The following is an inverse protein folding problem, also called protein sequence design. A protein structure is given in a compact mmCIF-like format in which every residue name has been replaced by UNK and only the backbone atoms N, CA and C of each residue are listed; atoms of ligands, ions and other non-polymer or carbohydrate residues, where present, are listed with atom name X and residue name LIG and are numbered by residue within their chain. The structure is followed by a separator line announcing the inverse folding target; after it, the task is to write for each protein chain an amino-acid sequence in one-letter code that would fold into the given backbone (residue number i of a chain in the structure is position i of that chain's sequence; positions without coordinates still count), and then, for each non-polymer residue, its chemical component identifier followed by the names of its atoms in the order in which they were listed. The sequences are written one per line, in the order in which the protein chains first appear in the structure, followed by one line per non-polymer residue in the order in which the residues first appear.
data_IF_640279876841
#
_entry.id   IF_640279876841
#
_cell.length_a   1.000
_cell.length_b   1.000
_cell.length_c   1.000
_cell.angle_alpha   90.00
_cell.angle_beta   90.00
_cell.angle_gamma   90.00
#
_symmetry.space_group_name_H-M   'P 1'
#
loop_
_entity.id
_entity.type
_entity.pdbx_description
1 polymer ?
#
# COMPACT_ATOMS: atom_id res chain seq x y z
N UNK A 1 -4.82 3.57 29.44
CA UNK A 1 -6.16 3.82 28.23
C UNK A 1 -6.06 3.95 27.03
N UNK A 2 -6.38 3.17 26.31
CA UNK A 2 -6.32 3.28 24.62
C UNK A 2 -6.66 4.83 24.29
N UNK A 3 -7.42 5.55 24.97
CA UNK A 3 -7.75 6.98 24.12
C UNK A 3 -6.40 7.88 24.31
N UNK A 4 -5.23 7.59 24.96
CA UNK A 4 -3.68 8.38 24.91
C UNK A 4 -3.03 7.93 24.18
N UNK A 5 -2.82 6.52 23.70
CA UNK A 5 -2.16 5.72 23.14
C UNK A 5 -1.69 6.18 21.51
N UNK A 6 -2.95 5.96 20.63
CA UNK A 6 -3.74 6.37 19.27
C UNK A 6 -2.83 7.79 18.94
N UNK A 7 -3.42 8.99 19.91
CA UNK A 7 -2.65 10.32 19.61
C UNK A 7 -1.46 10.20 19.72
N UNK A 8 -0.62 9.70 20.81
CA UNK A 8 0.68 9.42 20.73
C UNK A 8 1.51 9.12 19.69
N UNK A 9 0.40 8.01 19.02
CA UNK A 9 1.38 7.37 17.67
C UNK A 9 1.38 8.35 16.49
N UNK A 10 0.53 9.01 16.21
CA UNK A 10 -0.11 9.47 15.29
C UNK A 10 1.09 11.05 15.53
N UNK A 11 1.60 11.20 16.46
CA UNK A 11 2.78 12.67 16.81
C UNK A 11 4.09 12.17 16.22
N UNK A 12 5.00 13.20 15.61
CA UNK A 12 5.89 12.68 15.04
C UNK A 12 7.18 12.59 16.32
N UNK A 13 7.11 11.50 16.34
CA UNK A 13 7.93 10.62 17.51
C UNK A 13 8.64 9.46 17.37
N UNK A 14 9.76 9.32 17.72
CA UNK A 14 10.63 8.49 17.50
C UNK A 14 9.88 6.95 17.50
N UNK A 15 9.39 6.95 18.77
CA UNK A 15 8.27 5.23 18.79
C UNK A 15 7.10 5.41 18.06
N UNK A 16 6.63 6.31 17.52
CA UNK A 16 5.95 6.33 16.54
C UNK A 16 6.27 6.18 15.09
N UNK A 17 7.42 7.14 14.24
CA UNK A 17 8.06 6.57 13.21
C UNK A 17 8.51 5.24 13.31
N UNK A 18 9.02 4.49 14.50
CA UNK A 18 9.42 3.01 14.60
C UNK A 18 8.30 1.99 14.37
N UNK A 19 6.76 2.11 14.89
CA UNK A 19 5.47 1.55 15.01
C UNK A 19 5.02 1.64 13.21
N UNK A 20 5.23 2.44 12.98
CA UNK A 20 4.41 3.03 11.71
C UNK A 20 5.67 1.94 10.58
N UNK A 21 6.57 2.07 10.57
CA UNK A 21 7.53 1.50 10.03
C UNK A 21 7.47 -0.33 9.97
N UNK A 22 7.74 -0.78 11.12
CA UNK A 22 7.65 -1.83 11.37
C UNK A 22 5.92 -2.41 11.11
N UNK A 23 4.68 -1.83 11.25
CA UNK A 23 3.44 -2.04 10.63
C UNK A 23 3.22 -1.88 9.23
N UNK A 24 4.43 -1.12 8.31
CA UNK A 24 3.96 -1.27 7.17
C UNK A 24 4.80 -2.51 6.73
N UNK A 25 6.03 -2.95 7.06
CA UNK A 25 6.79 -4.00 7.14
C UNK A 25 5.50 -5.32 6.85
N UNK A 26 4.80 -5.78 8.17
CA UNK A 26 3.73 -6.43 8.75
C UNK A 26 2.57 -6.65 7.70
N UNK A 27 2.45 -5.32 7.50
CA UNK A 27 0.88 -5.34 6.60
C UNK A 27 1.37 -5.78 4.92
N UNK A 28 2.59 -5.12 4.76
CA UNK A 28 2.93 -5.56 3.10
C UNK A 28 3.24 -6.86 3.20
N UNK A 29 3.98 -7.12 4.22
CA UNK A 29 4.30 -8.94 4.36
C UNK A 29 3.07 -10.24 4.49
N UNK A 30 2.19 -9.54 4.89
CA UNK A 30 0.66 -10.66 5.72
C UNK A 30 0.57 -10.71 3.86
N UNK A 31 0.40 -9.64 3.03
CA UNK A 31 -0.39 -9.76 1.70
C UNK A 31 0.99 -10.58 0.86
N UNK A 32 1.91 -10.46 0.89
CA UNK A 32 2.87 -10.47 0.22
C UNK A 32 3.44 -12.22 0.55
N UNK A 33 2.75 -12.79 1.60
CA UNK A 33 2.60 -14.22 2.10
C UNK A 33 1.93 -14.81 1.10
N UNK A 34 0.67 -14.56 0.74
CA UNK A 34 -0.40 -15.38 0.19
C UNK A 34 -0.15 -15.35 -1.45
N UNK A 35 0.44 -14.41 -1.55
CA UNK A 35 1.02 -13.80 -2.96
C UNK A 35 2.35 -15.09 -3.21
N UNK A 36 3.24 -14.74 -2.44
CA UNK A 36 4.03 -15.98 -2.76
C UNK A 36 3.85 -17.69 -2.77
N UNK A 37 2.94 -17.55 -1.51
CA UNK A 37 2.44 -19.17 -1.53
C UNK A 37 1.82 -19.82 -3.05
N UNK A 38 1.59 -18.83 -3.72
CA UNK A 38 0.47 -19.04 -5.00
C UNK A 38 1.66 -18.61 -6.21
N UNK A 39 2.70 -18.58 -5.84
CA UNK A 39 4.16 -18.56 -7.10
C UNK A 39 3.64 -17.13 -8.15
N UNK A 40 3.09 -16.16 -7.79
CA UNK A 40 2.64 -14.88 -7.93
C UNK A 40 4.21 -14.45 -8.41
N UNK A 41 4.39 -13.47 -9.63
CA UNK A 41 5.77 -12.73 -9.97
C UNK A 41 6.36 -12.00 -8.79
N UNK A 42 5.04 -11.46 -7.94
CA UNK A 42 5.34 -10.67 -7.12
C UNK A 42 5.04 -11.06 -5.63
N UNK A 43 6.20 -11.17 -4.35
CA UNK A 43 5.60 -12.40 -3.52
C UNK A 43 6.53 -11.37 -2.46
N UNK A 44 6.25 -12.22 -1.10
CA UNK A 44 6.51 -11.39 -0.04
C UNK A 44 7.55 -10.23 0.44
N UNK A 45 8.44 -10.16 -0.02
CA UNK A 45 9.56 -8.88 -0.23
C UNK A 45 9.34 -8.07 -0.70
N UNK A 46 8.38 -7.97 -2.15
CA UNK A 46 7.97 -7.16 -2.88
C UNK A 46 7.45 -6.52 -2.39
N UNK A 47 6.19 -7.08 -1.79
CA UNK A 47 5.03 -6.32 -1.04
C UNK A 47 5.49 -5.60 0.50
N UNK A 48 6.52 -5.94 1.14
CA UNK A 48 6.63 -5.78 2.48
C UNK A 48 7.85 -4.07 1.61
N UNK A 49 8.39 -4.39 0.69
CA UNK A 49 9.81 -3.15 0.49
C UNK A 49 8.20 -2.33 0.13
N UNK A 50 7.40 -2.39 -1.08
CA UNK A 50 6.71 -1.63 -1.42
C UNK A 50 5.57 -0.54 -0.57
N UNK A 51 5.03 -1.14 0.59
CA UNK A 51 4.29 -0.91 1.86
C UNK A 51 5.63 0.39 2.66
N UNK A 52 6.55 -0.20 2.93
CA UNK A 52 7.86 0.31 3.75
C UNK A 52 8.37 1.65 3.06
N UNK A 53 8.46 1.39 1.85
CA UNK A 53 9.05 2.92 1.15
C UNK A 53 7.49 3.94 1.14
N UNK A 54 6.71 2.97 0.95
CA UNK A 54 5.01 3.57 0.98
C UNK A 54 5.06 5.00 2.15
N UNK A 55 5.29 4.11 2.98
CA UNK A 55 4.76 4.43 4.66
C UNK A 55 6.28 5.48 4.58
N UNK A 56 7.69 5.39 4.58
CA UNK A 56 8.62 5.75 4.34
C UNK A 56 8.87 7.42 3.97
N UNK A 57 7.78 7.15 2.78
CA UNK A 57 7.63 8.73 1.77
C UNK A 57 7.08 9.63 2.11
N UNK A 58 5.94 9.06 2.97
CA UNK A 58 4.82 9.56 3.96
C UNK A 58 5.35 10.23 5.24
N UNK A 59 6.21 10.08 6.10
CA UNK A 59 6.71 10.20 6.64
C UNK A 59 7.58 10.98 6.69
N UNK A 60 8.54 11.39 5.59
CA UNK A 60 9.84 12.55 4.81
C UNK A 60 8.53 13.86 4.49
N UNK A 61 7.32 13.24 4.08
CA UNK A 61 6.13 14.63 3.97
C UNK A 61 6.03 15.40 5.28
N UNK A 62 6.27 14.54 5.96
CA UNK A 62 5.24 15.30 7.54
C UNK A 62 6.49 15.72 7.95
N UNK A 63 7.79 15.23 7.78
CA UNK A 63 8.99 15.27 8.12
C UNK A 63 9.30 16.93 7.74
N UNK A 64 9.08 17.21 6.75
CA UNK A 64 9.60 18.27 5.62
C UNK A 64 8.39 19.40 6.16
N UNK A 65 7.07 19.10 5.85
CA UNK A 65 6.08 19.77 6.82
C UNK A 65 6.41 20.75 8.30
N UNK A 66 6.83 19.61 9.29
CA UNK A 66 6.68 20.01 10.46
C UNK A 66 8.61 20.72 10.73
N UNK A 67 9.55 20.56 9.82
CA UNK A 67 10.61 21.58 9.73
C UNK A 67 10.11 22.83 9.45
N UNK A 68 10.19 22.53 7.93
CA UNK A 68 9.08 24.45 7.46
C UNK A 68 8.06 25.00 8.39
N UNK A 69 7.39 24.16 8.87
CA UNK A 69 6.18 25.48 9.99
C UNK A 69 7.09 25.68 11.56
N UNK A 70 8.04 24.56 11.70
CA UNK A 70 9.25 24.87 12.82
C UNK A 70 10.62 25.97 12.84
N UNK A 71 11.58 24.93 13.01
CA UNK A 71 12.82 25.33 12.62
C UNK A 71 13.52 26.45 11.51
N UNK A 72 12.28 25.68 10.17
CA UNK A 72 13.02 26.81 9.33
C UNK A 72 12.26 27.82 8.69
N UNK A 73 11.47 27.97 9.61
CA UNK A 73 9.73 29.21 9.78
C UNK A 73 10.47 30.06 8.72
N UNK A 74 11.69 30.85 9.54
CA UNK A 74 12.22 32.61 9.13
C UNK A 74 12.46 32.05 7.95
N UNK A 75 13.44 31.40 7.19
CA UNK A 75 14.28 31.49 5.97
C UNK A 75 13.29 30.29 4.89
N UNK A 76 12.32 30.08 5.40
CA UNK A 76 11.17 29.38 4.24
C UNK A 76 10.40 30.64 4.16
N UNK A 77 9.92 31.45 4.84
CA UNK A 77 9.29 32.64 4.60
C UNK A 77 10.43 33.97 3.82
N UNK A 78 11.36 33.95 4.31
CA UNK A 78 12.14 34.81 3.08
C UNK A 78 12.19 34.22 1.86
N UNK A 79 12.38 32.72 1.49
CA UNK A 79 12.58 31.96 0.18
C UNK A 79 11.21 31.79 -0.74
N UNK A 80 9.93 32.35 0.07
CA UNK A 80 8.39 32.37 -0.28
C UNK A 80 8.46 30.61 -0.42
N UNK A 81 8.79 30.06 0.62
CA UNK A 81 9.25 28.10 -0.17
C UNK A 81 7.40 27.82 0.57
N UNK A 82 6.97 27.20 -0.12
CA UNK A 82 5.53 26.81 0.04
C UNK A 82 5.62 24.94 0.12
N UNK A 83 4.89 24.91 0.67
CA UNK A 83 5.11 22.92 1.48
C UNK A 83 3.69 22.20 0.60
N UNK A 84 3.83 21.24 -0.01
CA UNK A 84 2.98 20.33 -0.26
C UNK A 84 3.01 18.84 0.02
N UNK A 85 2.15 18.70 1.39
CA UNK A 85 2.36 17.30 1.92
C UNK A 85 1.74 16.28 0.98
N UNK A 86 0.78 16.79 -0.07
CA UNK A 86 0.11 15.59 -1.02
C UNK A 86 1.10 15.44 -1.75
N UNK A 87 2.29 16.41 -2.25
CA UNK A 87 3.09 15.81 -3.21
C UNK A 87 3.86 14.91 -3.53
N UNK A 88 4.22 14.31 -1.92
CA UNK A 88 5.15 12.73 -2.45
C UNK A 88 4.52 11.74 -2.74
N UNK A 89 2.90 11.86 -1.81
CA UNK A 89 2.05 10.58 -1.51
C UNK A 89 1.45 10.36 -3.29
N UNK A 90 2.15 11.29 -3.76
CA UNK A 90 0.93 11.56 -5.37
C UNK A 90 1.98 11.15 -6.19
N UNK A 91 3.34 11.24 -6.06
CA UNK A 91 4.69 10.78 -6.59
C UNK A 91 4.92 8.42 -6.66
N UNK A 92 4.07 8.57 -5.32
CA UNK A 92 4.23 7.46 -4.85
C UNK A 92 3.24 6.48 -5.71
N UNK A 93 1.93 7.08 -6.03
CA UNK A 93 1.05 6.50 -6.40
C UNK A 93 1.29 6.32 -8.02
N UNK A 94 1.98 7.37 -8.36
CA UNK A 94 2.51 7.43 -10.04
C UNK A 94 3.59 6.15 -10.33
N UNK A 95 4.33 6.34 -9.22
CA UNK A 95 5.53 5.40 -9.62
C UNK A 95 5.54 3.68 -9.27
N UNK A 96 4.32 3.69 -8.34
CA UNK A 96 4.03 2.29 -8.20
C UNK A 96 3.58 1.84 -9.20
N UNK A 97 2.96 2.64 -10.35
CA UNK A 97 2.78 2.43 -11.62
C UNK A 97 3.68 1.16 -12.43
N UNK A 98 4.80 1.90 -12.69
CA UNK A 98 6.05 1.18 -12.95
C UNK A 98 5.89 -0.17 -12.88
N UNK A 99 6.07 -0.11 -11.40
CA UNK A 99 6.54 -1.88 -10.81
C UNK A 99 5.00 -2.74 -10.81
N UNK A 100 3.90 -2.01 -10.93
CA UNK A 100 2.87 -2.73 -11.51
C UNK A 100 2.90 -3.33 -12.84
N UNK A 101 2.89 -2.56 -13.68
CA UNK A 101 3.34 -2.59 -15.22
C UNK A 101 4.25 -3.66 -15.40
N UNK A 102 5.34 -4.12 -14.88
CA UNK A 102 6.52 -4.71 -14.84
C UNK A 102 5.79 -6.32 -14.34
N UNK A 103 4.72 -6.30 -13.63
CA UNK A 103 4.25 -7.64 -13.22
C UNK A 103 3.45 -7.99 -14.47
N UNK A 104 2.93 -7.16 -15.37
CA UNK A 104 2.12 -7.53 -16.27
C UNK A 104 2.75 -8.22 -17.87
N UNK A 105 2.34 -9.41 -17.71
CA UNK A 105 3.04 -10.20 -18.67
C UNK A 105 1.74 -10.81 -19.93
N UNK A 106 1.86 -10.88 -21.09
CA UNK A 106 1.18 -11.12 -22.15
C UNK A 106 1.87 -12.30 -22.63
N UNK A 107 1.53 -13.50 -23.04
CA UNK A 107 1.98 -15.11 -23.16
C UNK A 107 1.21 -15.17 -24.62
N UNK A 108 2.29 -15.99 -25.21
CA UNK A 108 1.78 -16.15 -26.50
C UNK A 108 0.68 -16.55 -27.38
N UNK A 109 -0.20 -16.81 -26.23
CA UNK A 109 -1.75 -17.50 -26.74
C UNK A 109 -2.77 -15.89 -26.14
N UNK A 110 -1.90 -14.93 -25.78
CA UNK A 110 -2.62 -13.41 -26.23
C UNK A 110 -3.23 -13.40 -24.29
N UNK A 111 -2.86 -14.26 -23.69
CA UNK A 111 -3.35 -14.14 -22.34
C UNK A 111 -2.60 -13.43 -21.62
N UNK A 112 -3.35 -12.26 -21.00
CA UNK A 112 -2.87 -10.88 -20.00
C UNK A 112 -2.58 -12.06 -18.89
N UNK A 113 -1.33 -12.03 -17.86
CA UNK A 113 -1.46 -12.62 -16.51
C UNK A 113 -0.69 -11.29 -15.79
N UNK A 114 -1.13 -11.65 -14.55
CA UNK A 114 -0.23 -10.34 -13.96
C UNK A 114 -1.01 -9.34 -13.45
N UNK A 115 -2.65 -9.20 -13.76
CA UNK A 115 -2.94 -7.84 -13.74
C UNK A 115 -3.44 -7.75 -11.95
N UNK A 116 -3.92 -8.74 -11.30
CA UNK A 116 -4.09 -9.12 -9.96
C UNK A 116 -2.40 -8.60 -8.75
N UNK A 117 -1.59 -8.64 -9.30
CA UNK A 117 -0.53 -8.50 -8.98
C UNK A 117 -0.03 -7.02 -9.12
N UNK A 118 -0.28 -6.50 -10.13
CA UNK A 118 0.00 -5.04 -10.51
C UNK A 118 -0.77 -4.49 -9.35
N UNK A 119 -2.66 -4.84 -9.24
CA UNK A 119 -3.52 -3.81 -8.60
C UNK A 119 -3.18 -3.88 -7.03
N UNK A 120 -2.98 -5.47 -6.63
CA UNK A 120 -1.87 -5.75 -5.06
C UNK A 120 -0.65 -5.11 -4.87
N UNK A 121 -0.06 -4.31 -5.84
CA UNK A 121 1.00 -3.73 -5.52
C UNK A 121 0.79 -2.20 -5.22
N UNK A 122 -0.07 -1.50 -6.12
CA UNK A 122 -0.37 -0.08 -6.10
C UNK A 122 -1.37 -0.24 -5.00
N UNK A 123 -2.42 -0.90 -3.97
CA UNK A 123 -3.21 -1.63 -3.08
C UNK A 123 -2.18 -1.24 -1.65
N UNK A 124 -0.86 -1.90 -2.80
CA UNK A 124 0.12 -1.99 -0.91
C UNK A 124 0.25 -0.41 -0.67
N UNK A 125 0.80 -0.24 -1.90
CA UNK A 125 1.71 1.25 -1.72
C UNK A 125 0.74 2.26 -1.24
N UNK A 126 -0.72 2.22 -1.22
CA UNK A 126 -1.55 3.31 -0.96
C UNK A 126 -1.75 2.84 0.64
N UNK A 127 -1.52 1.63 1.40
CA UNK A 127 -2.12 1.29 2.35
C UNK A 127 -0.47 1.84 3.10
N UNK A 128 0.34 1.60 2.66
CA UNK A 128 1.43 2.24 3.05
C UNK A 128 1.83 3.76 3.35
N UNK A 129 1.16 4.45 2.49
CA UNK A 129 0.81 6.22 2.77
C UNK A 129 -0.19 6.42 3.98
N UNK A 130 -0.96 5.38 3.89
CA UNK A 130 -2.50 5.36 4.76
C UNK A 130 -1.29 5.44 6.46
N UNK A 131 -0.31 4.53 6.37
CA UNK A 131 0.34 4.06 7.54
C UNK A 131 1.24 5.04 8.34
N UNK A 132 2.21 5.58 7.07
CA UNK A 132 3.06 6.81 7.26
C UNK A 132 1.84 7.80 7.74
N UNK A 133 1.04 7.96 7.28
CA UNK A 133 0.46 9.33 7.47
C UNK A 133 -0.67 9.03 8.99
N UNK A 134 -0.08 7.64 9.71
CA UNK A 134 -1.01 7.26 11.02
C UNK A 134 -2.51 7.49 10.92
N UNK A 135 -3.15 6.93 10.16
CA UNK A 135 -4.33 6.76 9.52
C UNK A 135 -4.63 5.22 9.72
N UNK A 136 -4.50 4.65 10.96
CA UNK A 136 -4.69 3.72 11.81
C UNK A 136 -5.94 2.57 11.27
N UNK A 137 -6.47 3.46 11.77
CA UNK A 137 -8.35 2.95 11.35
C UNK A 137 -8.48 2.51 9.82
N UNK A 138 -7.99 3.43 8.96
CA UNK A 138 -8.25 3.06 7.79
C UNK A 138 -7.34 1.72 7.33
N UNK A 139 -5.97 1.67 7.97
CA UNK A 139 -5.20 1.08 7.95
C UNK A 139 -5.25 -0.76 7.94
N UNK A 140 -6.23 -1.27 9.28
CA UNK A 140 -6.89 -1.91 10.10
C UNK A 140 -7.66 -2.31 9.14
N UNK A 141 -8.80 -1.98 8.19
CA UNK A 141 -9.74 -1.87 7.34
C UNK A 141 -9.09 -2.22 6.00
N UNK A 142 -8.21 -1.42 5.33
CA UNK A 142 -7.92 -1.76 4.44
C UNK A 142 -7.15 -3.11 4.29
N UNK A 143 -6.08 -3.34 4.96
CA UNK A 143 -5.78 -4.98 5.23
C UNK A 143 -6.76 -6.05 5.69
N UNK A 144 -7.65 -6.21 5.69
CA UNK A 144 -9.07 -6.97 6.28
C UNK A 144 -9.19 -7.00 4.57
N UNK A 145 -9.64 -6.23 4.04
CA UNK A 145 -10.33 -5.91 2.61
C UNK A 145 -9.00 -6.59 1.58
N UNK A 146 -7.94 -6.36 2.21
CA UNK A 146 -7.14 -6.41 0.78
C UNK A 146 -6.99 -8.05 0.43
N UNK A 147 -6.62 -8.66 1.63
CA UNK A 147 -6.30 -9.95 2.38
C UNK A 147 -7.66 -10.89 2.10
N UNK A 148 -8.72 -10.33 1.78
CA UNK A 148 -10.09 -10.93 1.48
C UNK A 148 -10.29 -10.78 0.14
N UNK A 149 -9.96 -9.76 -0.43
CA UNK A 149 -9.95 -10.03 -1.99
C UNK A 149 -9.20 -10.55 -2.46
N UNK A 150 -7.96 -10.98 -1.69
CA UNK A 150 -6.91 -11.64 -2.72
C UNK A 150 -7.20 -13.19 -2.12
N UNK A 151 -7.87 -13.28 -0.91
CA UNK A 151 -7.84 -15.30 -0.90
C UNK A 151 -9.49 -15.45 -0.74
N UNK A 152 -10.57 -15.04 -0.61
CA UNK A 152 -11.55 -15.61 -0.85
C UNK A 152 -11.97 -15.38 -2.35
N UNK A 153 -11.85 -14.27 -2.98
CA UNK A 153 -12.76 -14.27 -4.69
C UNK A 153 -11.94 -14.82 -5.25
N UNK A 154 -10.74 -15.59 -5.54
CA UNK A 154 -10.61 -16.45 -6.41
C UNK A 154 -11.79 -17.76 -6.50
N UNK A 155 -11.55 -18.27 -5.15
CA UNK A 155 -12.50 -19.13 -4.76
C UNK A 155 -13.77 -19.22 -5.33
N UNK A 156 -14.21 -17.91 -5.14
CA UNK A 156 -16.00 -17.51 -5.09
C UNK A 156 -15.79 -17.15 -6.94
N UNK A 157 -15.00 -16.53 -7.43
CA UNK A 157 -14.89 -16.61 -8.94
C UNK A 157 -14.76 -18.27 -9.45
N UNK A 158 -14.45 -19.04 -9.19
CA UNK A 158 -13.93 -20.40 -9.91
C UNK A 158 -15.71 -20.81 -9.60
N UNK A 159 -16.21 -20.74 -8.35
CA UNK A 159 -17.42 -21.71 -8.05
C UNK A 159 -18.49 -20.97 -9.29
N UNK A 160 -18.34 -19.58 -9.26
CA UNK A 160 -19.58 -18.98 -10.18
C UNK A 160 -19.16 -19.25 -12.02
N UNK A 161 -17.96 -19.40 -12.01
CA UNK A 161 -17.49 -20.00 -13.29
C UNK A 161 -17.84 -21.35 -13.70
N UNK A 162 -17.97 -22.49 -12.57
CA UNK A 162 -18.14 -23.93 -12.70
C UNK A 162 -19.37 -23.58 -13.15
N UNK A 163 -20.31 -23.21 -12.34
CA UNK A 163 -21.75 -23.14 -12.27
C UNK A 163 -22.34 -22.75 -13.58
N UNK A 164 -21.63 -21.52 -14.24
CA UNK A 164 -22.13 -21.09 -15.56
C UNK A 164 -21.71 -21.56 -16.30
N UNK A 165 -20.89 -22.42 -16.47
CA UNK A 165 -20.39 -23.77 -17.31
C UNK A 165 -21.25 -24.48 -17.92
N UNK A 166 -21.92 -25.00 -16.49
CA UNK A 166 -22.92 -26.62 -16.47
C UNK A 166 -24.35 -26.09 -16.66
N UNK A 167 -24.88 -24.47 -17.13
CA UNK A 167 -25.60 -24.23 -17.58
C UNK A 167 -25.72 -24.09 -19.28
N UNK A 168 -24.34 -23.77 -19.64
CA UNK A 168 -24.27 -23.77 -21.30
C UNK A 168 -23.93 -25.01 -21.84
N UNK A 169 -24.08 -26.40 -21.03
CA UNK A 169 -23.70 -27.49 -21.96
C UNK A 169 -25.33 -28.21 -21.83
N UNK A 170 -26.46 -27.43 -21.49
CA UNK A 170 -27.83 -28.22 -21.27
C UNK A 170 -28.78 -27.28 -21.99
N UNK A 171 -27.92 -25.99 -23.01
CA UNK A 171 -28.33 -25.47 -24.18
C UNK A 171 -28.28 -26.33 -25.56
#
# INVERSE_FOLDING_TARGET
SVNGVIPYLREMNFVSVMFRLILAMVCGGMIGLERGRKRRPAGFRTYMLVCLGAALTMLLSQYEFAMVMGPWKGIAQELGMKTDVSRFGAQVINGIGFLGAGTILVTGRQEVKGLTTAAGLWASACMGLAIGAGFYECVVLCTVLIFLCMRFLPAFENYLVEKARFINIYV
#
